data_IF_888901360967
#
_entry.id   IF_888901360967
#
_cell.length_a   1.000
_cell.length_b   1.000
_cell.length_c   1.000
_cell.angle_alpha   90.00
_cell.angle_beta   90.00
_cell.angle_gamma   90.00
#
_symmetry.space_group_name_H-M   'P 1'
#
loop_
_entity.id
_entity.type
_entity.pdbx_description
1 polymer ?
#
# COMPACT_ATOMS: atom_id res chain seq x y z
N UNK A 1 17.38 2.86 8.26
CA UNK A 1 15.46 3.21 7.25
C UNK A 1 14.55 1.73 8.36
N UNK A 2 14.37 2.33 9.23
CA UNK A 2 13.44 1.06 10.14
C UNK A 2 11.63 1.16 9.68
N UNK A 3 11.61 0.74 8.13
CA UNK A 3 10.03 0.82 8.33
C UNK A 3 9.37 -0.17 9.39
N UNK A 4 8.58 0.17 10.45
CA UNK A 4 8.24 -0.52 11.29
C UNK A 4 6.29 -1.15 10.12
N UNK A 5 6.17 -2.72 10.08
CA UNK A 5 5.33 -2.74 9.80
C UNK A 5 4.67 -3.73 10.94
N UNK A 6 3.60 -3.20 11.20
CA UNK A 6 2.51 -3.76 12.40
C UNK A 6 1.36 -5.05 11.77
N UNK A 7 1.48 -6.22 12.30
CA UNK A 7 0.10 -6.49 11.94
C UNK A 7 -0.97 -6.55 12.82
N UNK A 8 -1.95 -6.55 12.51
CA UNK A 8 -3.21 -6.86 13.55
C UNK A 8 -3.88 -7.85 12.50
N UNK A 9 -4.00 -9.16 13.62
CA UNK A 9 -5.03 -10.07 13.25
C UNK A 9 -6.64 -9.95 14.00
N UNK A 10 -7.47 -9.83 13.10
CA UNK A 10 -8.84 -9.88 13.69
C UNK A 10 -9.40 -11.02 12.63
N UNK A 11 -10.05 -12.26 13.50
CA UNK A 11 -10.23 -13.32 12.68
C UNK A 11 -10.89 -13.51 11.25
N UNK A 12 -11.08 -12.24 10.23
CA UNK A 12 -11.15 -12.37 8.92
C UNK A 12 -10.26 -11.34 7.96
N UNK A 13 -9.69 -10.35 8.78
CA UNK A 13 -8.93 -9.29 8.25
C UNK A 13 -7.79 -9.09 8.69
N UNK A 14 -6.58 -8.63 8.23
CA UNK A 14 -5.44 -8.68 8.16
C UNK A 14 -5.07 -6.63 7.73
N UNK A 15 -4.66 -6.55 9.07
CA UNK A 15 -4.31 -5.36 8.56
C UNK A 15 -2.50 -4.83 8.50
N UNK A 16 -2.04 -4.54 7.42
CA UNK A 16 -0.80 -4.60 7.68
C UNK A 16 -0.41 -2.85 7.21
N UNK A 17 0.06 -2.23 7.94
CA UNK A 17 0.41 -0.84 8.14
C UNK A 17 2.13 -0.54 7.41
N UNK A 18 2.30 -0.43 6.93
CA UNK A 18 4.09 0.55 6.65
C UNK A 18 3.64 2.30 6.84
N UNK A 19 5.02 2.31 8.09
CA UNK A 19 4.83 3.33 8.70
C UNK A 19 6.40 4.01 8.36
N UNK A 20 6.84 4.82 7.43
CA UNK A 20 8.60 5.74 7.34
C UNK A 20 8.71 6.74 8.72
N UNK A 21 9.45 6.24 9.51
CA UNK A 21 9.85 6.99 10.86
C UNK A 21 11.10 7.88 10.05
N UNK A 22 10.38 8.94 10.27
CA UNK A 22 12.46 10.01 9.63
C UNK A 22 12.66 10.31 10.83
N UNK A 23 13.85 10.15 11.28
CA UNK A 23 14.88 10.01 12.24
C UNK A 23 15.45 10.57 11.48
N UNK A 24 15.83 12.33 11.82
CA UNK A 24 16.66 13.07 11.44
C UNK A 24 18.32 12.78 11.75
N UNK A 25 18.78 12.69 10.58
CA UNK A 25 20.56 12.39 10.81
C UNK A 25 21.19 12.61 9.23
N UNK A 26 21.45 14.67 9.13
CA UNK A 26 21.85 14.13 7.86
C UNK A 26 23.11 14.38 7.58
N UNK A 27 23.26 13.19 6.17
CA UNK A 27 24.33 13.19 5.37
C UNK A 27 24.10 13.26 3.76
N UNK A 28 25.05 13.89 3.39
CA UNK A 28 24.73 15.42 2.12
C UNK A 28 24.50 14.45 0.54
N UNK A 29 24.26 12.76 0.65
CA UNK A 29 24.16 11.77 -0.32
C UNK A 29 22.64 11.10 -0.58
N UNK A 30 21.67 11.09 0.34
CA UNK A 30 20.07 10.88 0.12
C UNK A 30 19.90 12.17 -0.46
N UNK A 31 19.98 12.12 -2.14
CA UNK A 31 19.27 12.72 -3.27
C UNK A 31 17.33 11.89 -3.75
N UNK A 32 17.15 11.09 -2.45
CA UNK A 32 15.71 10.09 -2.39
C UNK A 32 15.05 10.31 -1.07
N UNK A 33 14.11 11.69 -1.18
CA UNK A 33 13.16 11.67 0.14
C UNK A 33 12.07 10.76 -0.46
N UNK A 34 12.17 9.51 -0.03
CA UNK A 34 11.16 8.68 -0.29
C UNK A 34 10.05 9.47 0.63
N UNK A 35 9.34 9.96 0.49
CA UNK A 35 7.98 10.34 1.15
C UNK A 35 8.03 9.25 1.75
N UNK A 36 7.44 9.83 3.21
CA UNK A 36 7.00 8.28 4.06
C UNK A 36 5.59 8.28 3.76
N UNK A 37 5.53 7.35 2.84
CA UNK A 37 4.59 6.83 2.67
C UNK A 37 3.68 6.47 3.56
N UNK A 38 2.72 6.73 4.45
CA UNK A 38 1.70 6.54 5.77
C UNK A 38 0.39 5.94 5.12
N UNK A 39 0.58 4.24 4.96
CA UNK A 39 -0.51 4.02 4.07
C UNK A 39 -0.79 2.24 5.38
N UNK A 40 -1.88 1.92 5.16
CA UNK A 40 -2.34 0.54 5.61
C UNK A 40 -3.10 -0.14 4.50
N UNK A 41 -2.62 -1.44 4.30
CA UNK A 41 -3.38 -2.04 3.84
C UNK A 41 -4.27 -3.21 4.49
N UNK A 42 -5.61 -3.17 3.58
CA UNK A 42 -6.43 -4.26 4.55
C UNK A 42 -6.62 -4.98 3.61
N UNK A 43 -7.06 -6.70 3.82
CA UNK A 43 -7.39 -7.21 3.10
C UNK A 43 -7.84 -8.66 3.64
N UNK A 44 -8.37 -9.01 3.08
CA UNK A 44 -9.00 -10.87 3.66
C UNK A 44 -7.61 -11.69 3.27
N UNK A 45 -7.96 -13.07 4.21
CA UNK A 45 -6.75 -13.92 3.53
C UNK A 45 -6.64 -14.56 2.57
N UNK A 46 -7.39 -14.41 1.35
CA UNK A 46 -7.45 -14.35 -0.14
C UNK A 46 -5.39 -13.78 -0.71
N UNK A 47 -6.08 -12.29 -0.04
CA UNK A 47 -4.57 -11.80 -0.48
C UNK A 47 -3.20 -12.16 -0.06
N UNK A 48 -3.20 -12.27 1.59
CA UNK A 48 -2.77 -13.22 2.30
C UNK A 48 -1.35 -14.69 2.09
N UNK A 49 -2.80 -15.54 1.19
CA UNK A 49 -2.19 -16.61 0.48
C UNK A 49 -1.22 -16.15 -0.34
N UNK A 50 -1.33 -14.81 -1.31
CA UNK A 50 -0.08 -14.71 -2.18
C UNK A 50 0.52 -13.96 -1.94
N UNK A 51 0.19 -12.84 -0.89
CA UNK A 51 1.68 -11.99 -0.64
C UNK A 51 2.05 -12.39 0.81
N UNK A 52 3.47 -12.10 1.25
CA UNK A 52 3.93 -11.69 2.40
C UNK A 52 3.55 -10.40 2.84
N UNK A 53 3.41 -10.22 4.24
CA UNK A 53 3.63 -8.66 4.26
C UNK A 53 4.23 -7.71 3.43
N UNK A 54 5.70 -8.11 3.89
CA UNK A 54 6.26 -7.26 3.20
C UNK A 54 7.06 -6.88 1.68
N UNK A 55 6.11 -8.04 1.15
CA UNK A 55 5.73 -8.18 -0.12
C UNK A 55 4.68 -7.36 -0.83
N UNK A 56 3.37 -7.45 -0.27
CA UNK A 56 2.47 -6.60 0.05
C UNK A 56 3.02 -5.29 -0.14
N UNK A 57 3.24 -4.87 0.70
CA UNK A 57 3.74 -3.35 1.25
C UNK A 57 5.03 -2.40 0.18
N UNK A 58 5.85 -3.71 -0.20
CA UNK A 58 6.88 -3.34 -1.32
C UNK A 58 5.65 -3.35 -2.66
N UNK A 59 5.21 -4.17 -3.07
CA UNK A 59 4.10 -4.17 -4.15
C UNK A 59 3.37 -2.70 -4.43
N UNK A 60 2.45 -2.34 -3.52
CA UNK A 60 1.89 -1.64 -2.90
C UNK A 60 2.44 -0.03 -2.99
N UNK A 61 3.56 -0.11 -2.80
CA UNK A 61 4.68 1.24 -2.99
C UNK A 61 5.57 1.78 -4.31
N UNK A 62 5.38 0.31 -5.43
CA UNK A 62 5.79 0.59 -5.89
C UNK A 62 4.35 1.19 -7.44
N UNK A 63 3.71 -0.23 -6.93
CA UNK A 63 2.68 0.67 -7.89
C UNK A 63 1.90 1.98 -7.63
N UNK A 64 1.92 2.30 -6.56
CA UNK A 64 1.37 3.35 -5.76
C UNK A 64 2.39 5.27 -7.03
N UNK A 65 3.87 4.41 -6.80
CA UNK A 65 4.79 5.58 -7.50
C UNK A 65 4.69 5.07 -9.34
N UNK A 66 4.25 4.24 -9.66
CA UNK A 66 3.69 3.83 -10.95
C UNK A 66 2.58 4.81 -11.38
N UNK A 67 1.73 4.44 -10.74
CA UNK A 67 0.08 4.91 -10.76
C UNK A 67 0.40 6.83 -10.51
N UNK A 68 1.54 7.68 -10.16
CA UNK A 68 0.98 9.04 -9.82
C UNK A 68 2.31 9.36 -11.05
N UNK A 69 2.90 8.29 -11.90
CA UNK A 69 3.34 9.01 -13.19
C UNK A 69 2.23 8.50 -14.13
N UNK A 70 1.12 7.37 -13.83
CA UNK A 70 0.34 7.49 -15.30
C UNK A 70 -1.23 8.57 -15.23
N UNK A 71 -1.46 9.08 -16.27
CA UNK A 71 -2.40 9.84 -16.31
C UNK A 71 -3.75 8.57 -16.23
N UNK A 72 -4.66 9.22 -14.70
CA UNK A 72 -5.59 8.24 -14.47
C UNK A 72 -6.76 8.66 -14.92
N UNK A 73 -7.96 8.12 -15.64
CA UNK A 73 -9.38 8.18 -15.02
C UNK A 73 -10.10 8.81 -13.64
N UNK A 74 -9.66 9.90 -13.76
CA UNK A 74 -10.60 10.07 -12.54
C UNK A 74 -12.10 10.07 -12.44
N UNK A 75 -13.15 9.56 -11.90
CA UNK A 75 -14.29 9.51 -11.96
C UNK A 75 -15.52 10.69 -11.08
N UNK A 76 -16.49 11.17 -11.63
CA UNK A 76 -16.98 12.38 -11.34
C UNK A 76 -16.84 12.21 -10.23
N UNK A 77 -16.26 13.66 -9.42
CA UNK A 77 -16.18 14.02 -7.82
C UNK A 77 -15.11 13.07 -7.16
N UNK A 78 -14.53 12.29 -7.88
CA UNK A 78 -12.84 11.18 -7.46
C UNK A 78 -11.80 12.24 -7.07
N UNK A 79 -11.37 12.25 -5.69
CA UNK A 79 -10.19 12.88 -5.54
C UNK A 79 -9.13 12.14 -6.45
N UNK A 80 -7.79 12.58 -7.12
CA UNK A 80 -7.00 12.23 -7.54
C UNK A 80 -6.20 11.26 -7.04
N UNK A 81 -6.02 11.41 -5.50
CA UNK A 81 -4.85 10.47 -4.56
C UNK A 81 -6.14 9.36 -4.27
N UNK A 82 -7.66 9.30 -4.01
CA UNK A 82 -8.52 7.95 -3.90
C UNK A 82 -8.34 7.45 -5.52
N UNK A 83 -8.31 7.69 -6.16
CA UNK A 83 -8.05 7.28 -7.46
C UNK A 83 -6.67 6.54 -7.84
N UNK A 84 -5.44 6.75 -7.39
CA UNK A 84 -4.71 6.45 -7.38
C UNK A 84 -4.66 5.33 -6.41
N UNK A 85 -4.86 5.55 -5.00
CA UNK A 85 -4.99 4.29 -3.76
C UNK A 85 -5.91 3.18 -4.40
N UNK A 86 -6.94 3.38 -5.15
CA UNK A 86 -8.19 2.52 -5.61
C UNK A 86 -7.27 1.61 -7.01
N UNK A 87 -6.76 2.45 -7.58
CA UNK A 87 -6.06 1.81 -8.44
C UNK A 87 -4.98 0.78 -8.05
N UNK A 88 -4.02 1.46 -7.08
CA UNK A 88 -3.08 0.51 -6.83
C UNK A 88 -3.90 -0.51 -6.03
N UNK A 89 -4.92 -0.87 -5.08
CA UNK A 89 -6.02 -1.72 -4.83
C UNK A 89 -5.79 -2.74 -5.29
N UNK A 90 -7.24 -1.94 -6.83
CA UNK A 90 -7.24 -2.91 -7.66
C UNK A 90 -5.95 -3.89 -8.27
N UNK A 91 -4.52 -3.06 -8.66
CA UNK A 91 -3.77 -3.86 -9.04
C UNK A 91 -3.59 -4.99 -8.41
N UNK A 92 -3.39 -4.72 -6.74
CA UNK A 92 -3.21 -6.04 -5.81
C UNK A 92 -3.86 -7.14 -5.81
N UNK A 93 -5.03 -6.78 -5.77
CA UNK A 93 -6.01 -7.86 -5.84
C UNK A 93 -6.22 -8.81 -7.42
N UNK A 94 -5.47 -8.03 -8.72
CA UNK A 94 -5.75 -8.71 -9.90
C UNK A 94 -4.57 -9.47 -9.66
N UNK A 95 -3.19 -9.33 -9.05
CA UNK A 95 -1.93 -10.03 -8.61
C UNK A 95 -2.54 -11.13 -7.83
N UNK A 96 -3.03 -10.67 -7.22
CA UNK A 96 -3.18 -12.41 -6.05
C UNK A 96 -4.46 -12.97 -6.74
N UNK A 97 -5.23 -12.58 -7.65
CA UNK A 97 -5.46 -13.62 -8.77
C UNK A 97 -5.18 -14.22 -9.58
N UNK A 98 -3.77 -13.65 -10.37
CA UNK A 98 -3.01 -14.17 -11.41
C UNK A 98 -2.04 -14.87 -10.69
N UNK A 99 -1.90 -15.05 -9.05
CA UNK A 99 -1.32 -16.13 -8.38
C UNK A 99 -1.64 -16.98 -8.12
N UNK A 100 -3.12 -17.12 -8.82
CA UNK A 100 -4.13 -18.49 -8.64
C UNK A 100 -4.49 -18.38 -7.03
N UNK A 101 -4.75 -17.21 -6.10
CA UNK A 101 -5.67 -17.51 -5.28
C UNK A 101 -7.01 -18.24 -5.82
N UNK A 102 -7.61 -19.51 -5.05
CA UNK A 102 -8.32 -19.84 -4.58
C UNK A 102 -9.46 -19.33 -4.41
N UNK A 103 -9.46 -17.99 -3.89
CA UNK A 103 -10.19 -17.53 -2.62
C UNK A 103 -10.76 -16.27 -3.58
N UNK A 104 -11.94 -15.70 -2.43
CA UNK A 104 -12.03 -14.36 -2.88
C UNK A 104 -11.29 -13.29 -2.46
N UNK A 105 -10.81 -12.27 -3.51
CA UNK A 105 -9.60 -11.36 -2.76
C UNK A 105 -10.25 -9.86 -2.84
N UNK A 106 -10.09 -9.01 -1.66
CA UNK A 106 -10.81 -7.60 -1.41
C UNK A 106 -9.55 -6.96 -0.64
N UNK A 107 -9.32 -6.30 -1.20
CA UNK A 107 -8.30 -4.91 -0.73
C UNK A 107 -8.62 -3.82 -0.66
N UNK A 108 -8.29 -2.90 0.87
CA UNK A 108 -8.67 -1.59 0.66
C UNK A 108 -7.10 -0.91 1.41
N UNK A 109 -6.59 0.19 0.87
CA UNK A 109 -6.04 0.88 0.82
C UNK A 109 -5.90 1.93 1.93
N UNK A 110 -5.72 2.72 2.47
CA UNK A 110 -6.26 4.17 3.36
C UNK A 110 -4.99 4.58 3.67
N UNK A 111 -5.25 5.93 3.05
CA UNK A 111 -3.61 6.56 3.73
C UNK A 111 -4.18 7.34 4.66
N UNK A 112 -2.66 7.17 5.63
CA UNK A 112 -2.51 7.68 7.36
C UNK A 112 -1.92 9.05 7.27
N UNK A 113 -2.80 10.15 7.61
CA UNK A 113 -2.12 11.29 7.98
C UNK A 113 -1.79 11.18 9.51
N UNK A 114 -0.59 10.79 10.07
CA UNK A 114 -0.48 10.99 11.33
C UNK A 114 -0.55 12.81 11.41
N UNK A 115 -2.00 13.24 12.44
CA UNK A 115 -1.47 14.57 13.27
C UNK A 115 -0.78 14.18 14.54
N UNK A 116 -0.17 15.35 14.36
CA UNK A 116 1.24 15.38 15.49
C UNK A 116 0.64 15.93 17.08
#
# INVERSE_FOLDING_TARGET
MSSLITSLEQHVVTVVCAVGTSSSRRSSIDILSRECVSFAVIACDGLWKSFSNLEAITFASEQLEAVKKMDLQQETNESRETAELRTVAEKMAAEAVRRKCGDNVSVIIIKLELLD
#
